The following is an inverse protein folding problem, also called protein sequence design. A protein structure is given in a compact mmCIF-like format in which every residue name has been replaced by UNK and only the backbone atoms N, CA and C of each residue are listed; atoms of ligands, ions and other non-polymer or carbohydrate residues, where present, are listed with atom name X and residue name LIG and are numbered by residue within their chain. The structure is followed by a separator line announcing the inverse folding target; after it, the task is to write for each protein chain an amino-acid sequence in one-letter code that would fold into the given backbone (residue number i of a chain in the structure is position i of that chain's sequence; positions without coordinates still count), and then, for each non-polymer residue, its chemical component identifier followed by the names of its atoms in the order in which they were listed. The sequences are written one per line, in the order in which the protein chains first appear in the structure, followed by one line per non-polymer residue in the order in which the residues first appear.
data_IF_964992516210
#
_entry.id   IF_964992516210
#
_cell.length_a   1.000
_cell.length_b   1.000
_cell.length_c   1.000
_cell.angle_alpha   90.00
_cell.angle_beta   90.00
_cell.angle_gamma   90.00
#
_symmetry.space_group_name_H-M   'P 1'
#
loop_
_entity.id
_entity.type
_entity.pdbx_description
1 polymer ?
#
# COMPACT_ATOMS: atom_id res chain seq x y z
N UNK A 1 -11.29 -22.84 -27.69
CA UNK A 1 -10.47 -22.07 -27.22
C UNK A 1 -11.49 -20.93 -26.13
N UNK A 2 -11.32 -21.56 -24.94
CA UNK A 2 -11.76 -20.80 -24.30
C UNK A 2 -10.78 -19.73 -23.42
N UNK A 3 -11.36 -18.46 -23.64
CA UNK A 3 -11.02 -17.18 -23.14
C UNK A 3 -10.88 -17.08 -21.93
N UNK A 4 -9.37 -16.94 -21.07
CA UNK A 4 -9.50 -17.10 -19.26
C UNK A 4 -10.05 -15.78 -19.53
N UNK A 5 -11.38 -15.40 -19.00
CA UNK A 5 -11.52 -14.11 -18.39
C UNK A 5 -11.54 -13.96 -16.83
N UNK A 6 -9.46 -13.64 -16.63
CA UNK A 6 -9.31 -13.15 -15.82
C UNK A 6 -10.15 -11.61 -15.34
N UNK A 7 -10.82 -12.38 -14.07
CA UNK A 7 -11.53 -11.13 -13.35
C UNK A 7 -11.14 -9.71 -13.25
N UNK A 8 -11.66 -8.38 -13.75
CA UNK A 8 -11.60 -7.17 -13.41
C UNK A 8 -10.30 -7.15 -12.23
N UNK A 9 -8.97 -6.68 -12.40
CA UNK A 9 -8.28 -6.01 -11.36
C UNK A 9 -8.80 -5.04 -10.25
N UNK A 10 -10.13 -5.35 -10.04
CA UNK A 10 -10.67 -4.12 -9.36
C UNK A 10 -9.90 -3.88 -7.84
N UNK A 11 -8.87 -3.55 -7.57
CA UNK A 11 -8.00 -3.22 -6.50
C UNK A 11 -8.30 -2.32 -6.16
N UNK A 12 -9.43 -2.35 -4.55
CA UNK A 12 -10.08 -1.42 -4.33
C UNK A 12 -9.23 -0.60 -2.80
N UNK A 13 -7.96 0.01 -3.03
CA UNK A 13 -7.26 0.24 -2.45
C UNK A 13 -7.87 1.46 -1.51
N UNK A 14 -8.97 1.66 -0.46
CA UNK A 14 -9.05 2.45 -0.06
C UNK A 14 -7.71 3.02 0.98
N UNK A 15 -7.55 4.05 0.84
CA UNK A 15 -7.10 4.64 1.86
C UNK A 15 -8.03 5.14 2.95
N UNK A 16 -9.03 5.44 2.93
CA UNK A 16 -10.07 5.89 3.99
C UNK A 16 -10.35 4.63 5.02
N UNK A 17 -10.07 4.74 5.94
CA UNK A 17 -10.12 3.90 7.11
C UNK A 17 -11.57 3.82 7.78
N UNK A 18 -12.31 3.10 7.36
CA UNK A 18 -14.13 3.13 8.22
C UNK A 18 -13.42 3.52 9.51
N UNK A 19 -13.74 3.98 9.82
CA UNK A 19 -14.22 4.74 11.45
C UNK A 19 -15.39 4.32 11.66
N UNK A 20 -15.57 3.24 12.50
CA UNK A 20 -16.44 3.07 13.12
C UNK A 20 -16.27 3.37 14.93
N UNK A 21 -16.11 4.64 15.28
CA UNK A 21 -15.97 5.17 16.58
C UNK A 21 -17.04 4.04 17.62
N UNK A 22 -15.83 3.81 18.39
CA UNK A 22 -16.43 2.84 19.82
C UNK A 22 -15.45 3.67 20.94
N UNK A 23 -16.28 4.63 21.67
CA UNK A 23 -15.66 4.96 23.08
C UNK A 23 -15.46 3.99 23.93
N UNK A 24 -14.49 4.56 24.66
CA UNK A 24 -14.31 4.35 26.04
C UNK A 24 -12.84 2.74 26.41
N UNK A 25 -12.23 3.58 26.62
CA UNK A 25 -11.84 3.14 28.10
C UNK A 25 -9.88 3.42 28.21
N UNK A 26 -9.92 4.29 29.24
CA UNK A 26 -8.27 4.55 29.61
C UNK A 26 -8.25 3.52 30.59
N UNK A 27 -6.87 2.40 30.53
CA UNK A 27 -6.18 1.81 30.94
C UNK A 27 -4.48 1.64 31.12
N UNK A 28 -4.01 2.46 31.78
CA UNK A 28 -2.52 3.02 32.19
C UNK A 28 -1.68 1.43 32.02
N UNK A 29 -1.19 1.16 31.48
CA UNK A 29 0.08 0.46 32.04
C UNK A 29 1.41 0.86 31.32
N UNK A 30 2.54 0.93 32.17
CA UNK A 30 4.02 1.78 31.91
C UNK A 30 4.78 0.61 31.16
N UNK A 31 5.80 0.87 30.59
CA UNK A 31 7.13 0.41 30.62
C UNK A 31 7.79 -0.52 29.53
N UNK A 32 8.51 -0.20 28.74
CA UNK A 32 9.65 0.36 28.77
C UNK A 32 10.13 0.51 27.51
N UNK A 33 9.84 2.11 27.08
CA UNK A 33 11.40 2.57 25.78
C UNK A 33 12.17 3.43 26.57
N UNK A 34 13.33 2.62 26.32
CA UNK A 34 14.49 4.11 26.62
C UNK A 34 14.87 5.38 25.99
N UNK A 35 14.03 6.28 27.08
CA UNK A 35 13.67 7.43 26.85
C UNK A 35 15.23 7.93 26.99
N UNK A 36 16.14 8.58 25.45
CA UNK A 36 17.19 9.08 25.75
C UNK A 36 16.62 10.48 25.65
N UNK A 37 16.64 11.18 26.73
CA UNK A 37 16.54 12.72 27.16
C UNK A 37 17.81 13.50 26.70
N UNK A 38 17.61 13.95 25.62
CA UNK A 38 18.07 15.16 25.07
C UNK A 38 18.01 16.79 24.87
N UNK A 39 17.93 17.29 25.79
CA UNK A 39 17.71 18.55 26.18
C UNK A 39 18.51 19.73 25.62
N UNK A 40 18.41 19.74 24.03
CA UNK A 40 19.16 20.56 23.56
C UNK A 40 17.64 21.19 22.34
N UNK A 41 17.97 22.81 22.28
CA UNK A 41 17.34 22.86 20.54
C UNK A 41 17.65 22.61 19.36
N UNK A 42 18.95 21.79 19.45
CA UNK A 42 19.57 22.36 18.14
C UNK A 42 18.66 20.36 17.56
N UNK A 43 18.29 19.19 18.46
CA UNK A 43 18.13 18.24 18.13
C UNK A 43 16.86 18.44 17.15
N UNK A 44 15.61 19.05 17.59
CA UNK A 44 14.01 19.32 16.97
C UNK A 44 14.28 19.88 15.50
N UNK A 45 15.62 20.81 15.21
CA UNK A 45 15.21 21.06 13.95
C UNK A 45 16.24 20.03 13.34
N UNK A 46 17.25 19.36 13.57
CA UNK A 46 18.16 17.75 12.71
C UNK A 46 16.79 17.24 12.44
N UNK A 47 15.44 16.87 13.87
CA UNK A 47 14.72 16.02 13.18
C UNK A 47 13.59 16.23 11.70
N UNK A 48 13.89 17.70 12.03
CA UNK A 48 12.56 18.12 10.44
C UNK A 48 13.42 17.57 9.07
N UNK A 49 14.50 17.71 9.22
CA UNK A 49 15.82 17.46 7.86
C UNK A 49 16.10 15.98 7.37
N UNK A 50 15.87 15.01 8.37
CA UNK A 50 16.28 13.48 8.34
C UNK A 50 15.20 13.03 7.44
N UNK A 51 15.21 12.11 6.16
CA UNK A 51 14.89 11.79 5.53
C UNK A 51 14.18 10.23 6.61
N UNK A 52 12.71 10.30 6.62
CA UNK A 52 12.35 8.56 7.26
C UNK A 52 11.77 7.64 6.62
N UNK A 53 11.98 6.56 6.68
CA UNK A 53 11.02 5.82 5.97
C UNK A 53 10.62 4.53 7.44
N UNK A 54 9.31 4.41 7.30
CA UNK A 54 8.36 3.52 8.24
C UNK A 54 7.79 2.71 7.15
N UNK A 55 7.78 0.99 7.96
CA UNK A 55 6.84 0.24 7.39
C UNK A 55 5.73 -0.31 7.95
N UNK A 56 4.33 -0.31 7.65
CA UNK A 56 3.36 -0.26 8.27
C UNK A 56 3.22 -1.58 7.96
N UNK A 57 2.47 -2.98 8.66
CA UNK A 57 1.74 -4.23 8.05
C UNK A 57 0.52 -3.51 9.11
N UNK A 58 -0.60 -3.98 8.18
CA UNK A 58 -2.18 -3.53 8.45
C UNK A 58 -2.28 -5.27 8.72
N UNK A 59 -3.39 -5.72 9.65
CA UNK A 59 -4.42 -6.38 10.07
C UNK A 59 -4.56 -7.28 8.90
N UNK A 60 -4.65 -9.10 8.71
CA UNK A 60 -5.36 -9.04 7.08
C UNK A 60 -7.02 -8.87 7.62
N UNK A 61 -7.24 -9.29 6.07
CA UNK A 61 -8.62 -8.48 6.55
C UNK A 61 -9.67 -10.46 6.20
N UNK A 62 -10.68 -10.43 6.33
CA UNK A 62 -11.41 -11.98 6.09
C UNK A 62 -11.26 -12.59 5.11
N UNK A 63 -10.66 -11.93 3.69
CA UNK A 63 -10.20 -12.84 2.78
C UNK A 63 -8.78 -13.51 2.80
N UNK A 64 -8.10 -13.11 4.30
CA UNK A 64 -7.04 -13.43 4.10
C UNK A 64 -5.75 -12.32 3.64
N UNK A 65 -6.04 -11.93 2.80
CA UNK A 65 -5.52 -10.36 2.12
C UNK A 65 -5.15 -9.83 3.20
N UNK A 66 -3.64 -9.15 3.11
CA UNK A 66 -2.80 -8.66 4.13
C UNK A 66 -2.45 -7.08 3.14
N UNK A 67 -2.19 -6.18 3.77
CA UNK A 67 -1.49 -4.92 3.07
C UNK A 67 -0.18 -4.66 3.99
N UNK A 68 0.83 -4.20 3.32
CA UNK A 68 2.21 -3.60 3.95
C UNK A 68 2.21 -1.98 3.09
N UNK A 69 2.34 -1.19 3.82
CA UNK A 69 2.71 0.46 3.94
C UNK A 69 3.94 0.42 4.15
N UNK A 70 4.39 0.57 2.95
CA UNK A 70 6.05 1.20 3.25
C UNK A 70 6.12 3.05 2.98
N UNK A 71 6.51 4.02 3.76
CA UNK A 71 5.45 5.19 4.01
C UNK A 71 7.45 5.79 4.10
N UNK A 72 7.91 6.62 2.77
CA UNK A 72 9.21 7.41 3.40
C UNK A 72 8.58 9.21 3.10
N UNK A 73 9.65 9.85 3.99
CA UNK A 73 8.80 10.98 4.62
C UNK A 73 10.26 11.86 5.08
N UNK A 74 10.00 13.47 4.94
CA UNK A 74 11.02 14.04 5.51
C UNK A 74 10.55 15.52 5.94
N UNK A 75 10.22 15.74 7.33
CA UNK A 75 9.60 16.75 8.20
C UNK A 75 8.01 16.51 7.93
N UNK A 76 6.92 17.62 7.87
CA UNK A 76 5.86 17.31 7.17
C UNK A 76 5.26 16.82 5.67
N UNK A 77 6.63 16.43 4.97
CA UNK A 77 6.35 16.03 3.31
C UNK A 77 6.57 14.85 3.24
N UNK A 78 5.24 14.04 2.82
CA UNK A 78 5.98 12.73 1.88
C UNK A 78 6.52 12.54 0.67
N UNK A 79 7.44 11.88 0.91
CA UNK A 79 8.30 11.39 -0.46
C UNK A 79 7.72 10.17 -0.98
N UNK A 80 7.45 9.34 -0.50
CA UNK A 80 6.66 7.94 -1.18
C UNK A 80 5.98 7.41 -0.50
N UNK A 81 5.59 6.56 -1.55
CA UNK A 81 4.41 5.36 -0.53
C UNK A 81 4.52 4.12 -1.61
N UNK A 82 4.40 3.31 -1.13
CA UNK A 82 4.50 2.07 -1.56
C UNK A 82 3.05 0.90 -0.83
N UNK A 83 2.43 0.77 -1.38
CA UNK A 83 1.55 -0.21 -0.94
C UNK A 83 2.06 -1.85 -1.32
N UNK A 84 1.84 -2.70 -0.37
CA UNK A 84 2.16 -4.19 -0.77
C UNK A 84 0.78 -4.58 -0.48
N UNK A 85 0.45 -5.67 -1.29
CA UNK A 85 -0.95 -6.56 -0.83
C UNK A 85 -0.09 -7.75 -1.51
N UNK A 86 -0.59 -8.60 -0.43
CA UNK A 86 -0.58 -10.11 -0.63
C UNK A 86 -1.90 -10.79 -0.43
N UNK A 87 -2.35 -11.37 -1.16
CA UNK A 87 -3.55 -12.25 -1.32
C UNK A 87 -3.46 -13.46 -1.35
N UNK A 88 -4.37 -14.59 -0.77
CA UNK A 88 -4.52 -15.78 -1.76
C UNK A 88 -4.81 -15.50 -3.26
N UNK A 89 -4.76 -16.86 -3.78
CA UNK A 89 -5.19 -16.69 -5.21
C UNK A 89 -5.90 -17.05 -5.86
N UNK A 90 -7.55 -16.45 -6.35
CA UNK A 90 -8.37 -17.13 -6.83
C UNK A 90 -8.61 -18.63 -6.77
N UNK A 91 -9.49 -19.35 -6.96
CA UNK A 91 -10.01 -20.66 -7.33
C UNK A 91 -9.21 -20.51 -8.81
N UNK A 92 -10.03 -19.61 -9.61
CA UNK A 92 -9.64 -19.82 -11.23
C UNK A 92 -8.22 -19.91 -11.46
N UNK A 93 -7.78 -18.95 -10.44
CA UNK A 93 -5.96 -19.02 -11.30
C UNK A 93 -5.38 -20.42 -10.02
N UNK A 94 -5.35 -21.16 -9.01
CA UNK A 94 -5.71 -22.29 -8.61
C UNK A 94 -5.42 -23.37 -9.89
N UNK A 95 -6.97 -23.30 -10.43
CA UNK A 95 -7.32 -24.29 -11.56
C UNK A 95 -5.86 -23.99 -12.28
N UNK A 96 -5.67 -23.25 -12.99
CA UNK A 96 -4.99 -22.67 -14.24
C UNK A 96 -3.57 -23.06 -13.64
N UNK A 97 -3.18 -23.20 -12.21
CA UNK A 97 -1.80 -23.37 -12.15
C UNK A 97 -1.88 -24.93 -12.07
N UNK A 98 -2.83 -25.41 -11.45
CA UNK A 98 -2.86 -26.91 -11.54
C UNK A 98 -2.98 -27.40 -12.92
N UNK A 99 -3.37 -27.21 -14.13
CA UNK A 99 -3.85 -27.37 -15.48
C UNK A 99 -2.49 -27.10 -16.05
N UNK A 100 -1.75 -25.50 -15.82
CA UNK A 100 -0.57 -25.39 -16.70
C UNK A 100 0.80 -25.29 -16.03
N UNK A 101 0.57 -24.97 -14.62
CA UNK A 101 2.12 -25.25 -14.06
C UNK A 101 2.10 -23.58 -13.25
N UNK A 102 3.55 -23.25 -12.70
CA UNK A 102 3.00 -21.94 -11.92
C UNK A 102 3.97 -21.01 -12.67
N UNK A 103 4.80 -21.48 -13.89
CA UNK A 103 5.68 -20.63 -14.57
C UNK A 103 4.41 -20.08 -15.76
N UNK A 104 4.11 -21.15 -16.50
CA UNK A 104 3.05 -20.36 -17.23
C UNK A 104 1.95 -19.52 -16.98
N UNK A 105 1.47 -20.13 -15.45
CA UNK A 105 0.72 -18.81 -14.70
C UNK A 105 1.06 -17.44 -14.63
N UNK A 106 2.71 -17.46 -14.17
CA UNK A 106 2.83 -16.01 -13.95
C UNK A 106 3.32 -15.59 -15.48
N UNK A 107 3.18 -15.79 -16.74
CA UNK A 107 3.37 -15.25 -17.95
C UNK A 107 1.75 -15.21 -18.12
N UNK A 108 1.20 -16.00 -18.14
CA UNK A 108 -0.14 -15.35 -18.27
C UNK A 108 -0.59 -14.75 -17.11
N UNK A 109 -0.50 -14.73 -15.95
CA UNK A 109 -0.91 -13.16 -15.50
C UNK A 109 -0.38 -11.65 -16.06
N UNK A 110 0.93 -11.98 -15.88
CA UNK A 110 2.51 -10.66 -16.62
C UNK A 110 1.59 -9.92 -17.86
N UNK A 111 1.15 -11.19 -18.90
CA UNK A 111 0.37 -10.47 -20.06
C UNK A 111 -0.89 -10.10 -19.87
N UNK A 112 -1.69 -10.35 -19.01
CA UNK A 112 -2.67 -9.94 -18.60
C UNK A 112 -2.95 -8.66 -18.03
N UNK A 113 -2.02 -8.20 -17.51
CA UNK A 113 -1.71 -6.73 -16.67
C UNK A 113 -1.16 -6.00 -17.58
N UNK A 114 -0.37 -6.46 -18.54
CA UNK A 114 0.40 -5.93 -19.87
C UNK A 114 -0.71 -5.46 -20.65
N UNK A 115 -1.44 -6.38 -21.04
CA UNK A 115 -3.02 -6.09 -22.24
C UNK A 115 -4.26 -4.88 -21.29
N UNK A 116 -4.31 -5.06 -19.96
CA UNK A 116 -5.19 -4.56 -19.11
C UNK A 116 -4.72 -2.82 -19.45
N UNK A 117 -6.08 -2.17 -20.37
CA UNK A 117 -6.02 -0.60 -20.60
C UNK A 117 -5.82 0.32 -19.52
N UNK A 118 -6.32 -0.13 -18.25
CA UNK A 118 -6.54 0.62 -17.26
C UNK A 118 -4.96 0.85 -16.45
N UNK A 119 -4.58 -0.58 -16.45
CA UNK A 119 -3.30 -0.38 -16.15
C UNK A 119 -2.10 -0.07 -16.88
N UNK A 120 -2.05 -0.05 -17.91
CA UNK A 120 -1.46 0.59 -19.10
C UNK A 120 -1.50 2.41 -19.27
N UNK A 121 -3.17 2.79 -18.91
CA UNK A 121 -2.88 4.09 -18.49
C UNK A 121 -2.44 4.90 -17.49
N UNK A 122 -2.56 4.06 -16.42
CA UNK A 122 -2.07 4.29 -15.35
C UNK A 122 -0.74 4.69 -15.28
N UNK A 123 0.06 3.55 -16.00
CA UNK A 123 1.52 3.38 -16.06
C UNK A 123 2.51 4.71 -16.53
N UNK A 124 1.29 5.15 -17.19
CA UNK A 124 2.14 6.41 -18.12
C UNK A 124 1.64 7.45 -16.91
N UNK A 125 1.07 7.61 -15.67
CA UNK A 125 1.72 8.29 -14.80
C UNK A 125 3.07 8.82 -14.33
N UNK A 126 3.56 9.55 -14.26
CA UNK A 126 5.30 9.75 -13.91
C UNK A 126 5.30 9.57 -12.86
N UNK A 127 5.97 9.19 -11.57
CA UNK A 127 5.93 8.71 -10.22
C UNK A 127 5.04 7.45 -9.95
N UNK A 128 4.14 6.97 -10.50
CA UNK A 128 3.35 5.73 -10.23
C UNK A 128 4.01 4.57 -11.06
N UNK A 129 4.24 3.47 -10.50
CA UNK A 129 4.23 2.08 -10.70
C UNK A 129 3.60 0.93 -10.37
N UNK A 130 2.95 -0.06 -10.90
CA UNK A 130 2.55 -1.06 -10.31
C UNK A 130 2.54 -2.34 -11.27
N UNK A 131 2.79 -3.42 -10.47
CA UNK A 131 3.27 -5.07 -10.84
C UNK A 131 2.87 -5.84 -10.29
N UNK A 132 2.24 -7.08 -10.54
CA UNK A 132 1.15 -8.40 -9.86
C UNK A 132 2.21 -9.37 -9.94
N UNK A 133 2.38 -9.77 -9.09
CA UNK A 133 3.62 -11.23 -9.40
C UNK A 133 2.62 -12.00 -8.86
N UNK A 134 2.94 -13.00 -9.17
CA UNK A 134 2.36 -14.91 -8.75
C UNK A 134 4.17 -15.32 -7.59
N UNK A 135 3.35 -15.32 -6.19
CA UNK A 135 4.93 -15.08 -5.40
C UNK A 135 5.13 -16.85 -5.53
N UNK A 136 3.91 -17.34 -5.23
CA UNK A 136 3.91 -19.24 -5.01
C UNK A 136 2.50 -19.68 -5.30
N UNK A 137 1.83 -21.22 -5.76
CA UNK A 137 0.60 -21.34 -5.93
C UNK A 137 -0.51 -21.21 -5.24
N UNK A 138 -0.11 -20.71 -4.11
CA UNK A 138 -1.40 -20.10 -3.25
C UNK A 138 -1.43 -18.48 -2.70
N UNK A 139 -0.37 -18.04 -3.40
CA UNK A 139 0.05 -16.54 -2.71
C UNK A 139 0.19 -15.65 -3.74
N UNK A 140 -0.24 -14.37 -4.34
CA UNK A 140 0.21 -13.45 -5.01
C UNK A 140 0.69 -12.02 -4.25
N UNK A 141 1.19 -10.94 -4.55
CA UNK A 141 1.34 -9.56 -4.43
C UNK A 141 0.99 -8.76 -5.46
N UNK A 142 0.48 -7.50 -5.51
CA UNK A 142 0.95 -6.55 -6.12
C UNK A 142 0.85 -5.20 -5.30
N UNK A 143 1.98 -4.58 -6.18
CA UNK A 143 3.17 -3.62 -5.42
C UNK A 143 2.62 -2.66 -6.34
N UNK A 144 2.05 -1.58 -5.80
CA UNK A 144 2.10 0.03 -6.23
C UNK A 144 2.42 0.70 -5.56
N UNK A 145 3.59 2.03 -6.11
CA UNK A 145 4.51 2.35 -5.64
C UNK A 145 3.95 4.23 -6.09
N UNK A 146 4.14 4.68 -5.08
CA UNK A 146 3.72 6.56 -5.64
C UNK A 146 5.02 7.30 -5.10
N UNK A 147 6.44 8.07 -5.92
CA UNK A 147 6.83 9.03 -5.58
C UNK A 147 6.50 10.12 -5.86
N UNK A 148 6.12 10.41 -4.75
CA UNK A 148 5.43 11.78 -4.90
C UNK A 148 6.43 13.27 -5.24
N UNK A 149 7.57 13.08 -5.37
CA UNK A 149 8.35 13.56 -5.85
C UNK A 149 8.37 14.29 -7.28
N UNK A 150 7.89 12.86 -8.37
CA UNK A 150 7.63 13.28 -9.58
C UNK A 150 6.11 12.65 -10.06
N UNK A 151 5.17 12.80 -9.22
CA UNK A 151 4.49 11.93 -9.36
C UNK A 151 3.10 13.69 -9.91
N UNK A 152 2.55 13.54 -10.90
CA UNK A 152 1.67 13.93 -11.51
C UNK A 152 0.52 13.45 -10.95
N UNK A 153 0.51 14.26 -9.37
CA UNK A 153 -0.90 14.06 -8.66
C UNK A 153 -2.19 14.40 -9.01
N UNK A 154 -2.33 15.46 -10.37
CA UNK A 154 -3.86 16.01 -11.10
C UNK A 154 -3.84 14.44 -11.94
N UNK A 155 -3.06 14.16 -12.73
CA UNK A 155 -3.76 12.93 -13.30
C UNK A 155 -4.00 11.63 -12.85
N UNK A 156 -3.13 11.73 -11.77
CA UNK A 156 -3.49 10.42 -10.98
C UNK A 156 -4.60 10.69 -10.05
N UNK A 157 -5.08 11.55 -9.54
CA UNK A 157 -6.74 11.56 -9.11
C UNK A 157 -7.72 11.86 -9.96
N UNK A 158 -7.18 11.54 -11.68
CA UNK A 158 -8.09 11.72 -12.73
C UNK A 158 -8.51 10.26 -13.42
N UNK A 159 -7.33 9.59 -12.79
CA UNK A 159 -7.30 8.41 -13.76
C UNK A 159 -8.10 7.16 -13.13
N UNK A 160 -8.47 6.38 -13.91
CA UNK A 160 -9.99 5.47 -13.40
C UNK A 160 -9.46 4.36 -12.84
N UNK A 161 -7.91 4.02 -12.46
CA UNK A 161 -7.33 3.03 -11.88
C UNK A 161 -6.80 3.84 -10.48
N UNK A 162 -6.80 5.10 -10.06
CA UNK A 162 -5.75 5.54 -9.08
C UNK A 162 -7.00 6.46 -8.36
N UNK A 163 -8.05 7.11 -9.23
CA UNK A 163 -9.23 8.03 -8.26
C UNK A 163 -9.51 7.80 -6.82
N UNK A 164 -9.72 6.43 -6.64
CA UNK A 164 -10.27 5.90 -5.94
C UNK A 164 -8.78 5.52 -4.41
N UNK A 165 -8.10 5.64 -4.67
CA UNK A 165 -7.08 5.70 -3.78
C UNK A 165 -6.73 6.68 -2.36
N UNK A 166 -7.26 8.20 -3.06
CA UNK A 166 -7.45 8.82 -2.32
C UNK A 166 -5.89 9.52 -1.73
N UNK A 167 -5.28 9.99 -2.79
CA UNK A 167 -3.79 10.47 -3.13
C UNK A 167 -3.84 11.95 -2.32
N UNK A 168 -4.87 12.41 -2.79
CA UNK A 168 -4.70 14.42 -2.10
C UNK A 168 -5.20 14.29 -0.96
N UNK A 169 -6.07 13.13 -0.15
CA UNK A 169 -6.72 13.50 0.99
C UNK A 169 -5.21 12.76 1.59
N UNK A 170 -4.53 11.68 1.71
CA UNK A 170 -3.30 11.25 2.02
C UNK A 170 -2.29 12.37 1.99
N UNK A 171 -2.20 13.20 0.72
CA UNK A 171 -1.01 14.31 1.25
C UNK A 171 -1.62 15.75 1.86
N UNK A 172 -2.63 16.08 2.41
CA UNK A 172 -3.24 16.68 3.18
C UNK A 172 -2.89 16.48 4.44
N UNK A 173 -2.27 15.33 4.94
CA UNK A 173 -2.25 15.09 6.29
C UNK A 173 -0.75 15.40 6.50
N UNK A 174 -0.36 15.21 7.94
CA UNK A 174 1.27 14.99 7.99
C UNK A 174 1.44 13.37 8.02
N UNK A 175 2.51 13.25 7.72
CA UNK A 175 3.20 11.55 7.56
C UNK A 175 3.18 11.00 8.40
N UNK A 176 3.28 11.66 10.22
CA UNK A 176 3.25 11.25 11.38
C UNK A 176 2.05 10.76 12.03
N UNK A 177 0.94 11.86 11.82
CA UNK A 177 0.17 12.06 12.23
C UNK A 177 -1.29 10.67 11.57
N UNK A 178 -0.52 10.32 9.83
CA UNK A 178 -1.43 9.33 9.17
C UNK A 178 -0.59 7.41 10.01
N UNK A 179 0.29 7.98 10.39
CA UNK A 179 1.04 6.55 10.46
C UNK A 179 0.45 6.39 11.86
N UNK A 180 0.16 7.64 13.07
CA UNK A 180 -0.27 7.12 14.37
C UNK A 180 -1.50 6.59 13.98
N UNK A 181 -2.66 7.51 13.25
CA UNK A 181 -3.58 6.94 13.08
C UNK A 181 -3.80 5.46 12.18
N UNK A 182 -2.49 4.77 11.58
CA UNK A 182 -2.65 3.42 10.81
C UNK A 182 -2.31 2.46 12.39
N UNK A 183 -1.72 3.00 13.55
CA UNK A 183 -1.35 2.32 14.18
C UNK A 183 -2.38 1.93 15.27
N UNK A 184 -2.89 3.44 15.52
CA UNK A 184 -4.55 3.65 16.48
C UNK A 184 -5.50 2.20 15.86
N UNK A 185 -5.37 1.96 14.32
CA UNK A 185 -6.36 1.18 13.95
C UNK A 185 -5.87 -0.30 13.31
N UNK A 186 -4.90 -0.58 14.75
CA UNK A 186 -3.92 -2.23 14.51
C UNK A 186 -2.94 -2.10 13.67
N UNK A 187 -2.40 -1.10 13.20
CA UNK A 187 -1.29 -1.80 12.03
C UNK A 187 -0.10 -1.33 12.84
N UNK A 188 0.94 -2.61 12.79
CA UNK A 188 2.03 -2.70 12.82
C UNK A 188 3.00 -1.89 12.94
N UNK A 189 4.16 -1.26 13.30
CA UNK A 189 5.61 -0.78 12.66
C UNK A 189 6.56 -1.62 12.98
N UNK A 190 7.31 -1.89 11.62
CA UNK A 190 8.61 -2.51 11.99
C UNK A 190 9.51 -1.88 11.43
#
# INVERSE_FOLDING_TARGET
MKKLVIGTFAALFLLVGCGQKKETAASTTESSQEALQSTLPVLENATKNTVVTKTLVLPADESGAQQTQIITYKGNQFLSLTIQQKRPVSEDLKNYISERGLDEAKKALKEAEDKDESVQAARKISGFTIETTLLNEKEMETKTSYDFQTLDLKKASENEYLKNVGLENLLKNEPEDYIANRVANGATVQ
#
